data_IF_493509760066
#
_entry.id   IF_493509760066
#
_cell.length_a   1.000
_cell.length_b   1.000
_cell.length_c   1.000
_cell.angle_alpha   90.00
_cell.angle_beta   90.00
_cell.angle_gamma   90.00
#
_symmetry.space_group_name_H-M   'P 1'
#
loop_
_entity.id
_entity.type
_entity.pdbx_description
1 polymer ?
#
# COMPACT_ATOMS: atom_id res chain seq x y z
N UNK A 1 -13.36 51.27 4.65
CA UNK A 1 -13.61 50.76 5.57
C UNK A 1 -12.98 49.15 5.29
N UNK A 2 -11.60 49.02 5.49
CA UNK A 2 -10.51 47.96 4.79
C UNK A 2 -9.44 47.60 5.18
N UNK A 3 -9.21 46.93 6.67
CA UNK A 3 -8.37 46.17 7.49
C UNK A 3 -8.39 45.15 6.80
N UNK A 4 -7.13 44.83 6.21
CA UNK A 4 -6.11 43.71 6.15
C UNK A 4 -5.09 43.45 7.03
N UNK A 5 -5.26 42.05 8.02
CA UNK A 5 -4.20 41.79 8.75
C UNK A 5 -2.73 42.21 8.73
N UNK A 6 -2.24 42.52 9.74
CA UNK A 6 -0.70 43.02 9.18
C UNK A 6 0.13 41.12 9.01
N UNK A 7 1.04 41.51 8.05
CA UNK A 7 2.11 40.02 7.60
C UNK A 7 3.24 40.28 8.66
N UNK A 8 3.45 38.83 9.12
CA UNK A 8 4.38 38.48 9.73
C UNK A 8 5.80 38.94 9.40
N UNK A 9 6.73 39.32 10.61
CA UNK A 9 7.92 39.82 10.62
C UNK A 9 8.12 38.81 10.47
N UNK A 10 10.06 38.98 9.41
CA UNK A 10 10.94 37.81 9.19
C UNK A 10 11.64 38.06 9.93
N UNK A 11 11.66 37.19 10.89
CA UNK A 11 12.75 37.13 12.32
C UNK A 11 13.63 36.05 11.43
N UNK A 12 15.20 36.84 11.34
CA UNK A 12 16.54 36.16 11.18
C UNK A 12 17.14 35.19 11.95
N UNK A 13 16.76 34.42 12.15
CA UNK A 13 17.80 33.83 12.93
C UNK A 13 18.81 33.04 12.35
N UNK A 14 19.84 33.42 13.34
CA UNK A 14 21.32 33.85 12.90
C UNK A 14 21.51 32.19 12.99
N UNK A 15 22.44 31.95 11.97
CA UNK A 15 23.31 30.24 11.84
C UNK A 15 24.15 30.36 13.06
N UNK A 16 24.36 30.51 14.05
CA UNK A 16 25.47 30.98 14.50
C UNK A 16 25.07 30.32 16.00
N UNK A 17 24.00 29.25 16.44
CA UNK A 17 24.01 28.87 17.98
C UNK A 17 24.29 27.29 18.32
N UNK A 18 24.55 26.64 16.89
CA UNK A 18 24.75 24.91 17.22
C UNK A 18 25.85 24.58 17.39
N UNK A 19 26.86 25.65 17.79
CA UNK A 19 28.27 24.92 17.76
C UNK A 19 28.94 25.15 19.09
N UNK A 20 28.63 25.14 20.22
CA UNK A 20 28.54 25.52 21.40
C UNK A 20 28.12 24.17 22.05
N UNK A 21 27.55 23.02 22.19
CA UNK A 21 27.19 21.47 22.91
C UNK A 21 27.98 20.64 22.96
N UNK A 22 29.52 20.61 22.46
CA UNK A 22 30.23 19.33 22.18
C UNK A 22 31.76 19.43 22.71
N UNK A 23 31.58 20.04 23.85
CA UNK A 23 32.53 20.42 25.14
C UNK A 23 32.80 20.38 26.58
N UNK A 24 31.34 19.84 26.59
CA UNK A 24 31.86 19.08 28.50
C UNK A 24 31.73 17.67 28.37
N UNK A 25 33.06 16.87 28.19
CA UNK A 25 33.48 15.46 29.07
C UNK A 25 33.90 16.47 30.16
N UNK A 26 33.61 15.85 31.42
CA UNK A 26 34.48 15.92 32.29
C UNK A 26 34.83 13.94 32.73
N UNK A 27 35.94 13.90 31.64
CA UNK A 27 36.62 12.02 32.04
C UNK A 27 37.49 12.23 33.64
N UNK A 28 36.14 12.06 34.02
CA UNK A 28 36.93 11.44 35.90
C UNK A 28 35.69 10.12 36.43
N UNK A 29 36.64 8.79 36.22
CA UNK A 29 35.72 8.25 37.35
C UNK A 29 35.66 6.63 36.32
N UNK A 30 36.28 5.91 36.20
CA UNK A 30 35.98 4.47 36.05
C UNK A 30 36.16 3.69 36.74
N UNK A 31 34.60 3.53 37.31
CA UNK A 31 34.30 2.66 38.51
C UNK A 31 33.88 1.18 37.60
N UNK A 32 34.59 0.43 37.70
CA UNK A 32 34.32 -1.19 36.86
C UNK A 32 32.76 -1.33 37.56
N UNK A 33 32.02 -1.67 36.79
CA UNK A 33 30.87 -2.07 36.72
C UNK A 33 31.09 -3.63 36.13
N UNK A 34 31.44 -4.25 36.81
CA UNK A 34 31.19 -5.50 36.82
C UNK A 34 29.79 -5.93 37.68
N UNK A 35 28.74 -6.26 36.81
CA UNK A 35 27.49 -7.09 37.09
C UNK A 35 26.13 -7.09 36.04
N UNK A 36 26.45 -8.16 35.40
CA UNK A 36 25.43 -8.73 34.36
C UNK A 36 24.33 -7.21 34.69
N UNK A 37 23.84 -6.33 33.72
CA UNK A 37 22.29 -6.52 33.25
C UNK A 37 22.35 -6.55 31.76
N UNK A 38 21.79 -7.38 30.96
CA UNK A 38 21.34 -8.21 30.16
C UNK A 38 20.02 -8.40 30.62
N UNK A 39 19.06 -7.94 31.25
CA UNK A 39 17.98 -7.83 31.32
C UNK A 39 16.72 -7.53 30.63
N UNK A 40 17.18 -7.67 29.12
CA UNK A 40 16.05 -6.73 28.20
C UNK A 40 15.91 -8.57 27.64
N UNK A 41 14.98 -9.69 27.85
CA UNK A 41 14.63 -10.59 27.19
C UNK A 41 14.89 -11.08 25.77
N UNK A 42 15.86 -11.31 25.43
CA UNK A 42 15.90 -11.41 24.12
C UNK A 42 15.39 -12.58 23.78
N UNK A 43 14.00 -12.23 22.93
CA UNK A 43 12.68 -13.38 22.55
C UNK A 43 13.25 -13.68 21.24
N UNK A 44 13.47 -15.39 21.33
CA UNK A 44 14.17 -15.82 20.14
C UNK A 44 13.55 -15.76 18.93
N UNK A 45 14.10 -15.22 17.67
CA UNK A 45 13.99 -15.12 16.39
C UNK A 45 12.21 -15.58 16.10
N UNK A 46 12.68 -16.98 16.60
CA UNK A 46 11.24 -18.20 16.31
C UNK A 46 10.35 -17.91 16.83
N UNK A 47 10.30 -17.25 18.05
CA UNK A 47 9.12 -17.07 18.75
C UNK A 47 8.85 -15.57 18.61
N UNK A 48 9.44 -14.76 17.60
CA UNK A 48 8.86 -13.64 17.06
C UNK A 48 8.42 -13.93 15.87
N UNK A 49 8.74 -14.37 15.35
CA UNK A 49 8.48 -15.54 13.67
C UNK A 49 6.98 -16.03 14.24
N UNK A 50 7.19 -16.65 14.80
CA UNK A 50 5.78 -16.99 15.03
C UNK A 50 4.44 -15.78 15.61
N UNK A 51 4.59 -15.26 16.27
CA UNK A 51 3.99 -13.98 16.55
C UNK A 51 3.18 -13.01 15.80
N UNK A 52 4.55 -13.07 14.67
CA UNK A 52 4.09 -12.25 13.55
C UNK A 52 3.03 -13.12 12.30
N UNK A 53 3.44 -14.50 12.16
CA UNK A 53 2.41 -15.11 11.63
C UNK A 53 1.15 -15.11 12.09
N UNK A 54 1.07 -15.48 13.72
CA UNK A 54 -0.49 -15.45 14.07
C UNK A 54 -1.05 -13.66 13.72
N UNK A 55 -0.21 -12.64 13.91
CA UNK A 55 -1.10 -11.55 13.61
C UNK A 55 -0.91 -11.33 12.41
N UNK A 56 -0.65 -11.92 11.78
CA UNK A 56 -0.54 -11.49 10.14
C UNK A 56 -1.74 -12.24 9.49
N UNK A 57 -2.40 -13.29 10.54
CA UNK A 57 -3.35 -14.46 9.88
C UNK A 57 -4.39 -13.91 10.64
N UNK A 58 -4.68 -13.54 12.09
CA UNK A 58 -5.44 -13.04 12.69
C UNK A 58 -6.15 -11.53 12.81
N UNK A 59 -4.81 -11.09 13.14
CA UNK A 59 -5.34 -9.72 12.62
C UNK A 59 -5.27 -8.39 11.53
N UNK A 60 -4.46 -8.99 10.20
CA UNK A 60 -4.58 -8.50 8.82
C UNK A 60 -5.05 -9.24 7.74
N UNK A 61 -5.33 -11.04 7.75
CA UNK A 61 -6.01 -11.33 6.55
C UNK A 61 -7.36 -11.51 6.85
N UNK A 62 -7.33 -12.13 8.25
CA UNK A 62 -9.01 -12.67 8.34
C UNK A 62 -9.86 -11.74 8.48
N UNK A 63 -9.52 -9.85 9.04
CA UNK A 63 -10.87 -8.77 9.30
C UNK A 63 -10.92 -8.31 7.77
N UNK A 64 -9.56 -8.38 6.75
CA UNK A 64 -9.74 -8.12 5.72
C UNK A 64 -10.33 -9.19 4.27
N UNK A 65 -10.10 -10.64 3.98
CA UNK A 65 -11.05 -11.06 3.43
C UNK A 65 -11.56 -12.19 3.98
N UNK A 66 -12.69 -12.46 3.23
CA UNK A 66 -13.37 -12.06 1.58
C UNK A 66 -14.26 -11.20 2.19
N UNK A 67 -14.38 -10.15 3.05
CA UNK A 67 -15.13 -8.73 3.16
C UNK A 67 -14.91 -7.71 2.33
N UNK A 68 -13.56 -7.41 1.94
CA UNK A 68 -13.32 -6.57 0.85
C UNK A 68 -13.72 -6.53 -0.92
N UNK A 69 -13.86 -8.17 -0.79
CA UNK A 69 -14.13 -8.38 -2.09
C UNK A 69 -15.40 -7.84 -2.45
N UNK A 70 -15.41 -7.36 -3.62
CA UNK A 70 -16.64 -6.68 -4.39
C UNK A 70 -17.48 -7.45 -4.91
N UNK A 71 -18.29 -8.53 -4.37
CA UNK A 71 -19.03 -9.54 -5.41
C UNK A 71 -19.69 -9.06 -6.41
N UNK A 72 -20.65 -7.63 -6.23
CA UNK A 72 -21.45 -6.93 -7.13
C UNK A 72 -20.60 -6.52 -7.69
N UNK A 73 -19.63 -5.77 -8.07
CA UNK A 73 -19.20 -5.14 -9.55
C UNK A 73 -17.60 -5.47 -9.47
N UNK A 74 -17.03 -6.11 -8.87
CA UNK A 74 -16.13 -6.49 -9.23
C UNK A 74 -14.92 -6.00 -8.19
N UNK A 75 -13.45 -6.70 -8.11
CA UNK A 75 -12.19 -5.66 -7.42
C UNK A 75 -12.49 -5.71 -5.78
N UNK A 76 -12.26 -4.51 -5.27
CA UNK A 76 -11.65 -4.49 -3.86
C UNK A 76 -12.67 -3.46 -3.46
N UNK A 77 -13.21 -3.45 -2.30
CA UNK A 77 -13.85 -2.35 -1.00
C UNK A 77 -13.15 -1.78 -0.42
N UNK A 78 -12.30 -0.48 -0.47
CA UNK A 78 -10.66 -0.34 0.99
C UNK A 78 -11.15 0.39 1.56
N UNK A 79 -12.23 0.99 1.61
CA UNK A 79 -13.59 1.75 2.52
C UNK A 79 -14.14 1.50 3.38
N UNK A 80 -13.60 0.92 4.30
CA UNK A 80 -14.26 0.38 5.44
C UNK A 80 -14.21 1.53 6.70
N UNK A 81 -15.67 0.93 7.32
CA UNK A 81 -16.01 2.02 9.11
C UNK A 81 -15.39 1.68 9.79
N UNK A 82 -15.27 2.02 11.20
CA UNK A 82 -14.11 1.70 12.17
C UNK A 82 -14.44 0.09 12.61
N UNK A 83 -15.78 0.09 12.20
CA UNK A 83 -16.71 -1.45 12.77
C UNK A 83 -16.23 -2.59 11.45
N UNK A 84 -15.43 -2.52 10.76
CA UNK A 84 -15.27 -3.56 9.33
C UNK A 84 -16.28 -3.63 8.85
N UNK A 85 -17.42 -2.60 8.65
CA UNK A 85 -18.54 -2.41 7.49
C UNK A 85 -18.16 -2.06 6.31
N UNK A 86 -18.20 -2.32 4.87
CA UNK A 86 -17.46 -1.57 4.28
C UNK A 86 -18.81 0.03 3.88
N UNK A 87 -18.01 0.92 3.69
CA UNK A 87 -18.62 2.24 3.82
C UNK A 87 -19.49 2.49 2.97
N UNK A 88 -20.87 3.43 3.22
CA UNK A 88 -21.88 3.23 1.93
C UNK A 88 -21.63 4.50 1.32
N UNK A 89 -20.82 5.60 1.63
CA UNK A 89 -19.79 6.08 1.08
C UNK A 89 -19.12 6.08 -0.05
N UNK A 90 -18.73 4.73 0.04
CA UNK A 90 -17.80 3.76 -1.20
C UNK A 90 -18.12 3.96 -2.31
N UNK A 91 -17.29 4.90 -2.96
CA UNK A 91 -18.17 4.97 -4.60
C UNK A 91 -16.88 5.02 -5.11
N UNK A 92 -15.92 4.94 -4.92
CA UNK A 92 -14.54 4.75 -5.87
C UNK A 92 -13.56 3.67 -5.87
N UNK A 93 -12.57 3.03 -6.45
CA UNK A 93 -12.13 2.22 -6.76
C UNK A 93 -10.62 2.83 -7.12
N UNK A 94 -10.01 2.86 -6.41
CA UNK A 94 -8.68 3.89 -6.60
C UNK A 94 -7.48 2.53 -7.05
N UNK A 95 -6.72 2.88 -8.14
CA UNK A 95 -5.48 1.99 -8.81
C UNK A 95 -4.76 1.01 -7.54
N UNK A 96 -3.58 2.17 -7.07
CA UNK A 96 -3.04 2.53 -6.38
C UNK A 96 -3.18 0.89 -5.01
N UNK A 97 -4.81 0.94 -4.75
CA UNK A 97 -5.53 0.10 -3.80
C UNK A 97 -5.70 -1.57 -4.27
N UNK A 98 -6.30 -1.28 -5.21
CA UNK A 98 -6.66 -2.70 -6.39
C UNK A 98 -5.39 -3.24 -6.46
N UNK A 99 -3.98 -2.63 -6.82
CA UNK A 99 -3.17 -3.13 -7.53
C UNK A 99 -2.28 -3.55 -5.61
N UNK A 100 -2.47 -3.29 -4.70
CA UNK A 100 -1.84 -3.54 -3.76
C UNK A 100 -2.72 -4.98 -3.13
N UNK A 101 -4.17 -5.00 -3.26
CA UNK A 101 -4.97 -6.37 -2.89
C UNK A 101 -4.37 -7.17 -4.19
N UNK A 102 -4.66 -6.69 -5.06
CA UNK A 102 -4.10 -7.70 -6.25
C UNK A 102 -2.70 -8.61 -6.25
N UNK A 103 -2.07 -7.56 -5.54
CA UNK A 103 -0.65 -7.83 -5.07
C UNK A 103 -0.45 -9.07 -3.92
N UNK A 104 -1.36 -8.43 -2.80
CA UNK A 104 -1.47 -9.20 -1.67
C UNK A 104 -1.85 -10.55 -2.07
N UNK A 105 -2.97 -10.72 -2.19
CA UNK A 105 -4.22 -11.70 -2.09
C UNK A 105 -3.02 -12.90 -3.22
N UNK A 106 -2.66 -12.44 -4.13
CA UNK A 106 -1.51 -13.09 -4.72
C UNK A 106 -0.09 -13.41 -3.83
N UNK A 107 0.39 -13.10 -3.61
CA UNK A 107 1.73 -13.25 -2.52
C UNK A 107 1.12 -14.20 -1.44
N UNK A 108 0.01 -14.10 -0.52
CA UNK A 108 -0.49 -14.73 0.14
C UNK A 108 -0.63 -16.39 -0.34
N UNK A 109 -1.26 -16.31 -1.49
CA UNK A 109 -0.94 -17.91 -2.09
C UNK A 109 -0.12 -18.39 -1.99
N UNK A 110 1.26 -17.14 -3.06
CA UNK A 110 2.54 -18.09 -3.17
C UNK A 110 3.17 -18.63 -1.77
N UNK A 111 2.79 -17.64 -0.89
CA UNK A 111 3.66 -18.33 0.60
C UNK A 111 2.77 -19.39 1.31
N UNK A 112 1.78 -19.65 1.14
CA UNK A 112 0.44 -20.67 1.76
C UNK A 112 -0.61 -21.28 0.24
N UNK A 113 0.09 -22.35 -0.56
CA UNK A 113 -0.77 -22.74 -1.06
C UNK A 113 -1.94 -23.17 -0.96
N UNK A 114 -1.94 -23.80 0.29
CA UNK A 114 -2.95 -24.26 1.26
C UNK A 114 -4.66 -23.10 1.06
N UNK A 115 -3.94 -21.68 1.20
CA UNK A 115 -5.03 -20.84 1.07
C UNK A 115 -5.54 -20.38 -0.48
N UNK A 116 -6.37 -20.99 -0.92
CA UNK A 116 -6.60 -21.67 -2.15
C UNK A 116 -7.21 -20.38 -2.53
N UNK A 117 -8.29 -19.81 -1.57
CA UNK A 117 -8.70 -18.87 -1.45
C UNK A 117 -8.26 -17.39 -2.61
N UNK A 118 -7.23 -17.24 -2.18
CA UNK A 118 -6.79 -15.74 -1.80
C UNK A 118 -6.00 -16.24 -3.14
N UNK A 119 -5.68 -16.58 -4.31
CA UNK A 119 -5.61 -16.98 -5.88
C UNK A 119 -7.07 -16.67 -6.54
N UNK A 120 -8.22 -17.11 -5.91
CA UNK A 120 -9.52 -16.62 -6.44
C UNK A 120 -9.67 -15.00 -6.14
N UNK A 121 -9.37 -14.70 -4.87
CA UNK A 121 -9.25 -13.44 -4.59
C UNK A 121 -8.78 -12.51 -5.41
N UNK A 122 -7.40 -12.83 -5.70
CA UNK A 122 -6.15 -12.31 -7.07
C UNK A 122 -7.38 -12.00 -8.07
N UNK A 123 -7.61 -13.25 -8.87
CA UNK A 123 -8.16 -13.30 -10.08
C UNK A 123 -9.23 -12.74 -10.02
N UNK A 124 -10.19 -12.91 -8.99
CA UNK A 124 -11.33 -11.06 -8.77
C UNK A 124 -10.90 -9.96 -8.95
N UNK A 125 -9.84 -9.51 -8.18
CA UNK A 125 -9.16 -7.87 -8.13
C UNK A 125 -8.40 -8.09 -10.02
N UNK A 126 -8.16 -8.70 -10.49
CA UNK A 126 -6.78 -8.44 -11.47
C UNK A 126 -8.22 -8.44 -12.73
N UNK A 127 -9.73 -9.29 -12.47
CA UNK A 127 -10.35 -9.05 -13.57
C UNK A 127 -11.27 -7.08 -13.72
N UNK A 128 -11.45 -7.22 -12.78
CA UNK A 128 -11.59 -5.87 -12.61
C UNK A 128 -10.42 -4.70 -13.21
N UNK A 129 -9.17 -4.95 -12.58
CA UNK A 129 -8.52 -3.99 -12.89
C UNK A 129 -8.22 -3.97 -14.62
N UNK A 130 -8.25 -5.01 -15.56
CA UNK A 130 -7.93 -5.40 -16.63
C UNK A 130 -9.54 -5.08 -17.42
N UNK A 131 -10.51 -5.09 -16.90
CA UNK A 131 -11.95 -4.92 -17.63
C UNK A 131 -12.58 -3.65 -17.20
N UNK A 132 -12.65 -2.71 -16.49
CA UNK A 132 -12.59 -2.04 -16.18
C UNK A 132 -11.69 -0.15 -15.65
N UNK A 133 -10.42 -0.74 -15.17
CA UNK A 133 -9.22 0.38 -14.99
C UNK A 133 -8.35 0.79 -15.94
N UNK A 134 -8.02 -0.21 -17.04
CA UNK A 134 -7.43 -0.01 -18.12
C UNK A 134 -7.72 0.88 -19.76
N UNK A 135 -7.60 2.09 -19.91
CA UNK A 135 -8.02 2.28 -20.59
C UNK A 135 -7.86 1.83 -22.27
N UNK A 136 -8.49 1.39 -22.82
CA UNK A 136 -8.66 0.57 -24.25
C UNK A 136 -7.97 1.48 -25.18
N UNK A 137 -8.85 2.85 -25.31
CA UNK A 137 -8.21 4.17 -26.40
C UNK A 137 -6.96 3.96 -26.73
N UNK A 138 -6.53 5.05 -25.09
CA UNK A 138 -5.17 5.51 -24.91
C UNK A 138 -4.14 4.45 -24.03
N UNK A 139 -4.68 3.44 -23.86
CA UNK A 139 -3.37 2.79 -22.69
C UNK A 139 -3.65 3.33 -21.25
N UNK A 140 -2.64 2.35 -20.58
CA UNK A 140 -2.24 2.87 -19.27
C UNK A 140 -3.99 3.01 -18.30
N UNK A 141 -3.69 2.42 -17.11
CA UNK A 141 -4.73 2.40 -16.03
C UNK A 141 -5.33 3.84 -15.44
N UNK A 142 -6.64 3.96 -15.38
CA UNK A 142 -7.38 5.67 -15.08
C UNK A 142 -7.02 5.25 -13.52
N UNK A 143 -6.44 6.68 -12.84
CA UNK A 143 -5.71 6.73 -11.44
C UNK A 143 -7.59 6.02 -10.35
N UNK A 144 -8.88 6.38 -10.65
CA UNK A 144 -9.63 5.71 -10.29
C UNK A 144 -11.62 5.31 -11.05
N UNK A 145 -11.75 4.43 -10.61
CA UNK A 145 -12.78 4.42 -11.25
C UNK A 145 -14.07 4.69 -10.04
N UNK A 146 -15.52 4.90 -11.04
CA UNK A 146 -16.49 4.52 -10.24
C UNK A 146 -16.91 2.69 -9.38
N UNK A 147 -17.08 2.59 -8.65
CA UNK A 147 -17.31 1.62 -8.32
C UNK A 147 -18.06 0.27 -8.69
N UNK A 148 -18.50 0.81 -10.09
CA UNK A 148 -19.38 -0.47 -11.21
C UNK A 148 -18.22 -0.23 -12.08
N UNK A 149 -17.04 0.28 -12.51
CA UNK A 149 -15.76 0.32 -13.27
C UNK A 149 -15.94 1.80 -14.31
N UNK A 150 -16.73 2.42 -14.29
CA UNK A 150 -16.76 3.90 -14.90
C UNK A 150 -16.09 4.69 -14.35
N UNK A 151 -14.54 5.36 -15.49
CA UNK A 151 -13.78 6.15 -14.89
C UNK A 151 -14.05 7.49 -14.04
N UNK A 152 -13.41 7.61 -12.95
CA UNK A 152 -13.87 8.58 -12.08
C UNK A 152 -14.01 10.21 -12.43
N UNK A 153 -15.33 10.52 -12.97
CA UNK A 153 -15.62 11.85 -13.32
C UNK A 153 -14.67 12.92 -12.64
N UNK A 154 -14.69 12.94 -11.14
CA UNK A 154 -13.88 13.40 -9.92
C UNK A 154 -12.41 13.46 -9.93
N UNK A 155 -11.77 12.71 -11.26
CA UNK A 155 -10.47 12.46 -11.61
C UNK A 155 -10.29 13.10 -13.32
N UNK A 156 -11.11 13.22 -13.65
CA UNK A 156 -11.14 13.74 -15.46
C UNK A 156 -10.16 12.51 -16.03
N UNK A 157 -10.43 10.81 -15.86
CA UNK A 157 -9.82 10.45 -16.46
C UNK A 157 -8.10 10.08 -16.43
N UNK A 158 -7.70 10.94 -15.22
CA UNK A 158 -6.39 11.42 -14.88
C UNK A 158 -5.22 9.68 -15.02
N UNK A 159 -3.66 9.80 -15.48
CA UNK A 159 -3.70 8.41 -15.20
C UNK A 159 -1.55 9.21 -14.56
N UNK A 160 -1.58 8.16 -13.68
CA UNK A 160 -0.37 8.85 -12.68
C UNK A 160 0.66 7.52 -12.92
N UNK A 161 1.79 7.90 -12.94
CA UNK A 161 2.98 7.21 -13.37
C UNK A 161 3.05 6.61 -12.12
N UNK A 162 2.90 6.91 -11.06
CA UNK A 162 2.71 5.90 -9.42
C UNK A 162 1.71 5.19 -9.70
N UNK A 163 0.92 5.08 -9.61
CA UNK A 163 -0.57 4.39 -10.14
C UNK A 163 0.15 3.23 -10.98
N UNK A 164 0.43 3.17 -12.08
CA UNK A 164 0.91 2.14 -13.12
C UNK A 164 2.28 1.54 -12.78
N UNK A 165 3.17 2.18 -11.66
CA UNK A 165 4.07 1.50 -11.27
C UNK A 165 3.42 0.39 -9.89
N UNK A 166 2.14 0.90 -9.38
CA UNK A 166 1.78 -0.34 -8.73
C UNK A 166 0.87 -1.27 -9.35
N UNK A 167 0.19 -0.66 -10.92
CA UNK A 167 -0.51 -1.89 -11.33
C UNK A 167 0.78 -2.93 -11.87
N UNK A 168 1.57 -2.39 -12.57
CA UNK A 168 2.72 -3.43 -13.12
C UNK A 168 3.13 -4.37 -12.07
N UNK A 169 3.61 -4.22 -10.69
CA UNK A 169 3.74 -4.57 -9.31
C UNK A 169 2.76 -5.47 -9.25
N UNK A 170 1.57 -5.66 -8.92
CA UNK A 170 0.72 -6.40 -8.99
C UNK A 170 0.47 -7.07 -10.02
N UNK A 171 0.30 -7.04 -11.13
CA UNK A 171 -0.30 -8.00 -12.20
C UNK A 171 1.22 -8.71 -12.11
N UNK A 172 2.97 -8.04 -12.18
CA UNK A 172 3.57 -9.68 -11.76
C UNK A 172 3.54 -10.45 -11.27
N UNK A 173 3.29 -10.07 -9.94
CA UNK A 173 3.21 -10.95 -8.74
C UNK A 173 1.79 -11.83 -9.27
N UNK A 174 0.90 -11.81 -9.29
CA UNK A 174 -0.55 -12.64 -10.17
C UNK A 174 -0.10 -13.35 -10.78
N UNK A 175 0.57 -13.00 -11.80
CA UNK A 175 1.08 -13.69 -13.02
C UNK A 175 2.32 -15.00 -12.55
N UNK A 176 2.64 -14.54 -11.79
CA UNK A 176 4.23 -15.55 -10.90
C UNK A 176 3.13 -16.20 -10.32
N UNK A 177 2.17 -16.18 -10.19
CA UNK A 177 0.95 -17.53 -9.37
C UNK A 177 0.26 -18.08 -9.85
N UNK A 178 -0.78 -17.41 -10.66
CA UNK A 178 -1.49 -17.64 -11.32
C UNK A 178 -0.99 -18.41 -13.00
N UNK A 179 -0.12 -18.10 -13.69
CA UNK A 179 0.38 -17.91 -15.10
C UNK A 179 -0.64 -17.75 -16.33
N UNK A 180 -1.27 -16.86 -15.63
CA UNK A 180 -2.69 -15.99 -16.45
C UNK A 180 -1.71 -15.46 -17.52
N UNK A 181 -2.21 -15.75 -18.91
CA UNK A 181 -0.98 -15.14 -20.09
C UNK A 181 -1.91 -13.48 -20.10
N UNK A 182 -2.88 -13.27 -19.94
CA UNK A 182 -3.73 -11.73 -20.14
C UNK A 182 -2.81 -10.63 -18.96
N UNK A 183 -2.84 -11.46 -18.05
CA UNK A 183 -2.26 -10.57 -16.54
C UNK A 183 -0.27 -10.29 -17.09
N UNK A 184 0.35 -11.54 -17.87
CA UNK A 184 1.61 -11.12 -18.60
C UNK A 184 1.35 -9.96 -19.50
N UNK A 185 0.47 -10.45 -20.47
CA UNK A 185 0.00 -9.06 -21.53
C UNK A 185 -0.23 -7.64 -21.40
N UNK A 186 -0.91 -7.97 -19.69
CA UNK A 186 -1.44 -6.00 -19.34
C UNK A 186 -0.28 -5.87 -18.41
N UNK A 187 0.76 -6.42 -18.44
CA UNK A 187 1.97 -6.26 -17.49
C UNK A 187 2.99 -5.61 -18.63
N UNK A 188 2.89 -6.21 -19.86
CA UNK A 188 3.78 -5.74 -20.89
C UNK A 188 3.17 -4.27 -21.34
N UNK A 189 1.66 -4.30 -21.84
CA UNK A 189 1.19 -3.54 -22.07
C UNK A 189 1.13 -2.05 -21.01
N UNK A 190 1.49 -2.27 -19.98
CA UNK A 190 1.55 -1.12 -18.80
C UNK A 190 3.01 -0.45 -18.56
N UNK A 191 3.89 -1.58 -18.65
CA UNK A 191 5.45 -0.90 -18.92
C UNK A 191 5.54 -0.66 -20.34
N UNK A 192 5.18 -0.74 -21.31
CA UNK A 192 5.08 -0.13 -22.79
C UNK A 192 4.85 1.19 -22.40
N UNK A 193 3.73 1.83 -22.01
CA UNK A 193 2.72 3.10 -21.84
C UNK A 193 3.76 3.78 -21.17
N UNK A 194 4.19 3.54 -19.61
CA UNK A 194 5.40 4.05 -18.99
C UNK A 194 6.23 4.42 -19.52
N UNK A 195 7.07 3.76 -20.31
CA UNK A 195 8.12 4.01 -21.27
C UNK A 195 8.03 5.60 -22.67
N UNK A 196 6.55 4.93 -22.91
CA UNK A 196 6.66 5.46 -24.24
C UNK A 196 6.20 7.36 -24.16
N UNK A 197 6.76 7.83 -23.13
CA UNK A 197 6.46 8.62 -22.82
C UNK A 197 7.49 9.77 -22.84
#
# INVERSE_FOLDING_TARGET
MNDRPPKPEKTNLNLMTFALLILLLPACGMKNRSGNDTSSPRIASAELAKEFEESLAQMILRPWYPRIIDSAYGGYIADLEYDWTCSETSREKVLVQQSRHLWTTSFVHEYDPQMEEFLKYAAHGFRFMRDHMWDDDFGGFYYACTREGEPAGTYNGEKRIYGQAFALYGLSQYYAVSRDPDALDLAIKTFRWMEAG
#
